data_IF_289712411280
#
_entry.id   IF_289712411280
#
_cell.length_a   1.000
_cell.length_b   1.000
_cell.length_c   1.000
_cell.angle_alpha   90.00
_cell.angle_beta   90.00
_cell.angle_gamma   90.00
#
_symmetry.space_group_name_H-M   'P 1'
#
loop_
_entity.id
_entity.type
_entity.pdbx_description
1 polymer ?
#
# COMPACT_ATOMS: atom_id res chain seq x y z
N UNK A 1 71.96 -0.93 25.03
CA UNK A 1 71.82 0.10 24.13
C UNK A 1 71.79 -0.44 22.78
N UNK A 2 71.20 -0.63 22.08
CA UNK A 2 70.88 -0.86 20.69
C UNK A 2 69.16 -0.90 20.29
N UNK A 3 69.02 -0.14 19.76
CA UNK A 3 67.64 0.05 19.36
C UNK A 3 67.70 0.04 17.50
N UNK A 4 67.40 -0.61 17.01
CA UNK A 4 66.59 -0.67 15.57
C UNK A 4 66.04 -1.86 14.90
N UNK A 5 64.42 -1.09 14.41
CA UNK A 5 63.91 -0.87 13.88
C UNK A 5 63.06 -1.14 13.01
N UNK A 6 62.00 -1.28 12.94
CA UNK A 6 61.06 -1.17 12.03
C UNK A 6 60.57 -1.82 10.94
N UNK A 7 59.26 -2.68 10.44
CA UNK A 7 58.87 -3.01 9.01
C UNK A 7 58.62 -4.73 9.06
N UNK A 8 57.68 -5.22 8.79
CA UNK A 8 56.50 -4.68 7.69
C UNK A 8 55.90 -6.13 7.05
N UNK A 9 55.41 -7.42 7.33
CA UNK A 9 54.60 -8.16 6.13
C UNK A 9 53.69 -9.39 6.96
N UNK A 10 52.64 -8.63 7.26
CA UNK A 10 51.59 -9.87 7.44
C UNK A 10 51.52 -10.25 6.08
N UNK A 11 51.95 -11.21 6.49
CA UNK A 11 51.76 -12.78 5.37
C UNK A 11 50.41 -13.42 5.12
N UNK A 12 49.37 -12.64 4.40
CA UNK A 12 48.11 -13.18 4.17
C UNK A 12 48.59 -14.37 3.71
N UNK A 13 47.72 -15.63 4.48
CA UNK A 13 47.99 -17.70 3.99
C UNK A 13 46.55 -17.24 3.24
N UNK A 14 47.08 -17.34 1.50
CA UNK A 14 45.96 -17.70 0.96
C UNK A 14 45.86 -19.01 0.73
N UNK A 15 45.24 -19.59 1.90
CA UNK A 15 45.14 -21.16 1.96
C UNK A 15 44.04 -21.11 0.35
N UNK A 16 45.00 -21.77 -0.63
CA UNK A 16 43.96 -22.51 -1.91
C UNK A 16 42.87 -23.87 -1.31
N UNK A 17 41.56 -23.35 -0.77
CA UNK A 17 40.49 -24.45 -0.88
C UNK A 17 40.47 -24.91 -2.26
N UNK A 18 41.50 -25.94 -1.46
CA UNK A 18 41.27 -27.84 -2.56
C UNK A 18 39.72 -28.06 -2.94
N UNK A 19 39.06 -27.88 -3.88
CA UNK A 19 37.66 -28.28 -3.95
C UNK A 19 36.69 -29.10 -4.00
N UNK A 20 37.59 -30.09 -4.19
CA UNK A 20 37.04 -31.71 -4.72
C UNK A 20 36.80 -32.74 -3.29
N UNK A 21 37.08 -32.83 -2.39
CA UNK A 21 37.01 -34.01 -1.31
C UNK A 21 35.94 -33.44 0.08
N UNK A 22 35.42 -32.05 -0.37
CA UNK A 22 34.04 -32.00 0.75
C UNK A 22 32.75 -32.45 -0.35
N UNK A 23 32.14 -33.34 -1.25
CA UNK A 23 30.98 -33.03 -1.73
C UNK A 23 30.22 -34.23 -0.92
N UNK A 24 31.28 -35.13 0.38
CA UNK A 24 29.86 -36.03 0.57
C UNK A 24 30.32 -36.71 2.23
N UNK A 25 30.83 -35.74 2.76
CA UNK A 25 30.19 -35.35 4.61
C UNK A 25 29.86 -34.12 4.84
N UNK A 26 28.33 -34.21 5.37
CA UNK A 26 27.80 -32.94 5.88
C UNK A 26 27.71 -32.17 7.24
N UNK A 27 29.20 -32.32 7.90
CA UNK A 27 29.38 -31.96 8.63
C UNK A 27 28.55 -30.55 8.32
N UNK A 28 27.56 -30.47 9.50
CA UNK A 28 26.78 -29.35 9.48
C UNK A 28 27.27 -27.96 9.95
N UNK A 29 28.31 -27.24 10.04
CA UNK A 29 28.52 -26.00 10.11
C UNK A 29 27.03 -25.41 10.14
N UNK A 30 26.38 -25.22 11.48
CA UNK A 30 25.41 -24.22 12.03
C UNK A 30 25.92 -22.72 11.24
N UNK A 31 25.81 -22.60 9.87
CA UNK A 31 25.67 -20.87 9.64
C UNK A 31 24.63 -20.36 10.26
N UNK A 32 24.63 -19.54 11.15
CA UNK A 32 24.10 -18.47 11.83
C UNK A 32 23.20 -18.10 11.46
N UNK A 33 21.51 -18.82 11.25
CA UNK A 33 20.65 -18.21 10.43
C UNK A 33 20.03 -17.25 11.19
N UNK A 34 20.05 -15.92 10.71
CA UNK A 34 19.31 -14.89 11.62
C UNK A 34 18.06 -14.98 10.45
N UNK A 35 16.96 -15.59 11.06
CA UNK A 35 15.00 -15.13 10.71
C UNK A 35 15.35 -13.99 10.51
N UNK A 36 15.50 -13.31 8.81
CA UNK A 36 15.20 -11.89 8.78
C UNK A 36 13.35 -12.55 8.76
N UNK A 37 12.47 -12.05 9.78
CA UNK A 37 11.36 -11.63 9.70
C UNK A 37 10.94 -10.68 8.82
N UNK A 38 9.94 -11.38 7.71
CA UNK A 38 9.73 -10.85 6.61
C UNK A 38 9.05 -9.20 7.35
N UNK A 39 9.26 -8.28 6.26
CA UNK A 39 8.71 -6.86 6.07
C UNK A 39 7.01 -6.99 7.08
N UNK A 40 6.63 -7.77 7.15
CA UNK A 40 5.09 -8.21 8.32
C UNK A 40 5.93 -8.99 9.92
N UNK A 41 6.57 -8.54 10.12
CA UNK A 41 7.09 -8.66 11.33
C UNK A 41 5.74 -9.13 12.49
N UNK A 42 5.44 -9.64 13.25
CA UNK A 42 4.32 -10.27 14.57
C UNK A 42 3.77 -8.95 15.00
N UNK A 43 2.71 -8.16 14.31
CA UNK A 43 1.81 -7.25 14.38
C UNK A 43 0.39 -7.87 14.70
N UNK A 44 0.32 -7.45 16.05
CA UNK A 44 -1.20 -7.74 16.42
C UNK A 44 -1.55 -6.08 16.42
N UNK A 45 -3.06 -5.99 15.66
CA UNK A 45 -3.50 -4.51 15.54
C UNK A 45 -4.21 -4.44 16.38
N UNK A 46 -4.08 -3.41 17.23
CA UNK A 46 -4.30 -2.99 18.37
C UNK A 46 -5.82 -3.22 18.20
N UNK A 47 -7.11 -2.75 19.40
CA UNK A 47 -8.38 -2.93 19.50
C UNK A 47 -9.06 -1.62 18.63
N UNK A 48 -8.12 -0.16 18.54
CA UNK A 48 -8.19 0.90 17.79
C UNK A 48 -8.03 0.73 16.29
N UNK A 49 -7.09 0.20 16.03
CA UNK A 49 -6.93 -0.24 14.52
C UNK A 49 -7.85 -1.05 13.94
N UNK A 50 -8.16 -2.15 14.25
CA UNK A 50 -9.38 -2.76 14.23
C UNK A 50 -10.39 -2.00 14.49
N UNK A 51 -11.34 -0.73 14.82
CA UNK A 51 -12.05 0.08 14.95
C UNK A 51 -11.76 0.48 13.78
N UNK A 52 -10.70 1.04 13.71
CA UNK A 52 -10.86 2.18 11.92
C UNK A 52 -10.61 1.42 11.14
N UNK A 53 -10.51 0.24 10.93
CA UNK A 53 -10.87 -0.30 9.71
C UNK A 53 -12.22 -0.42 9.46
N UNK A 54 -12.93 -1.02 10.59
CA UNK A 54 -14.62 -1.18 10.42
C UNK A 54 -15.26 0.08 9.98
N UNK A 55 -14.40 1.28 10.92
CA UNK A 55 -14.89 2.62 10.37
C UNK A 55 -15.19 3.16 8.99
N UNK A 56 -13.40 2.85 8.77
CA UNK A 56 -13.34 2.97 7.28
C UNK A 56 -14.07 2.18 6.26
N UNK A 57 -14.33 1.25 6.54
CA UNK A 57 -15.36 0.52 5.32
C UNK A 57 -16.83 1.01 5.64
N UNK A 58 -17.37 1.45 7.20
CA UNK A 58 -18.80 2.17 7.15
C UNK A 58 -18.54 3.75 6.28
N UNK A 59 -17.85 4.11 6.41
CA UNK A 59 -17.67 5.34 5.43
C UNK A 59 -17.55 5.11 3.79
N UNK A 60 -16.97 4.12 3.64
CA UNK A 60 -16.81 3.58 2.05
C UNK A 60 -18.33 4.01 1.96
N UNK A 61 -19.25 2.93 2.10
CA UNK A 61 -20.28 2.44 2.11
C UNK A 61 -21.41 3.47 1.75
N UNK A 62 -21.25 4.83 3.19
CA UNK A 62 -21.98 5.84 3.28
C UNK A 62 -21.17 6.82 2.31
N UNK A 63 -20.33 6.86 1.64
CA UNK A 63 -19.87 7.57 0.63
C UNK A 63 -19.89 7.01 -0.78
N UNK A 64 -20.23 6.43 -0.82
CA UNK A 64 -21.00 5.67 -2.26
C UNK A 64 -22.04 6.01 -2.60
N UNK A 65 -22.77 5.29 -0.90
CA UNK A 65 -24.78 6.23 -0.86
C UNK A 65 -24.32 7.58 -1.63
N UNK A 66 -23.73 8.43 -0.84
CA UNK A 66 -24.13 9.65 -0.80
C UNK A 66 -23.72 10.54 -2.52
N UNK A 67 -22.40 9.87 -2.74
CA UNK A 67 -22.11 9.42 -4.20
C UNK A 67 -23.18 9.51 -5.58
N UNK A 68 -23.79 8.59 -5.01
CA UNK A 68 -24.72 7.78 -5.77
C UNK A 68 -25.97 9.12 -6.06
N UNK A 69 -26.71 9.10 -4.83
CA UNK A 69 -27.70 10.38 -4.61
C UNK A 69 -27.24 12.03 -4.77
N UNK A 70 -25.97 12.02 -4.89
CA UNK A 70 -25.15 13.52 -5.00
C UNK A 70 -24.66 13.19 -6.32
N UNK A 71 -25.03 12.81 -7.32
CA UNK A 71 -24.66 12.46 -8.43
C UNK A 71 -23.25 12.66 -8.54
N UNK A 72 -22.11 12.68 -7.69
CA UNK A 72 -20.87 12.96 -7.92
C UNK A 72 -20.06 11.92 -8.07
N UNK A 73 -19.76 11.92 -9.36
CA UNK A 73 -18.43 10.79 -9.40
C UNK A 73 -17.42 11.21 -8.65
N UNK A 74 -16.61 12.01 -8.20
CA UNK A 74 -15.68 12.29 -7.49
C UNK A 74 -15.80 11.66 -6.06
N UNK A 75 -16.88 11.50 -5.36
CA UNK A 75 -17.24 10.74 -3.96
C UNK A 75 -17.66 9.46 -4.45
N UNK A 76 -17.88 8.98 -5.28
CA UNK A 76 -17.68 7.50 -6.02
C UNK A 76 -16.30 6.81 -5.60
N UNK A 77 -15.19 7.59 -6.88
CA UNK A 77 -14.18 7.39 -6.94
C UNK A 77 -13.17 7.51 -5.58
N UNK A 78 -13.51 8.87 -4.83
CA UNK A 78 -12.74 8.57 -3.40
C UNK A 78 -12.90 7.55 -2.59
N UNK A 79 -14.22 6.63 -2.66
CA UNK A 79 -14.79 5.86 -1.53
C UNK A 79 -14.35 4.73 -2.05
N UNK A 80 -13.99 4.14 -3.68
CA UNK A 80 -13.34 3.37 -4.02
C UNK A 80 -11.79 3.56 -3.50
N UNK A 81 -11.38 4.48 -3.86
CA UNK A 81 -9.41 4.50 -3.60
C UNK A 81 -9.41 3.92 -1.87
N UNK A 82 -10.44 4.98 -1.33
CA UNK A 82 -10.17 4.64 0.18
C UNK A 82 -10.26 2.83 0.53
N UNK A 83 -11.17 2.57 0.08
CA UNK A 83 -11.56 1.07 -0.30
C UNK A 83 -10.05 0.29 -0.87
N UNK A 84 -9.58 0.89 -1.60
CA UNK A 84 -8.29 -0.14 -2.52
C UNK A 84 -7.02 0.68 -1.40
N UNK A 85 -7.07 1.42 -0.53
CA UNK A 85 -6.13 1.79 0.55
C UNK A 85 -6.24 0.72 2.04
N UNK A 86 -7.27 0.29 2.24
CA UNK A 86 -7.25 -0.46 2.91
C UNK A 86 -7.26 -1.90 2.44
N UNK A 87 -7.68 -2.08 0.94
CA UNK A 87 -6.98 -3.22 1.11
C UNK A 87 -5.90 -4.01 0.78
N UNK A 88 -4.56 -2.77 0.80
CA UNK A 88 -3.56 -2.56 1.06
C UNK A 88 -3.21 -3.31 2.22
N UNK A 89 -3.61 -3.16 3.05
CA UNK A 89 -3.34 -3.10 4.75
C UNK A 89 -3.69 -4.75 4.94
N UNK A 90 -4.16 -5.17 4.17
CA UNK A 90 -4.88 -7.12 4.14
C UNK A 90 -3.43 -7.82 3.99
N UNK A 91 -3.23 -8.49 5.39
CA UNK A 91 -2.18 -9.56 5.61
C UNK A 91 -2.50 -11.17 5.37
N UNK A 92 -1.94 -11.40 4.24
CA UNK A 92 -1.93 -13.01 4.11
C UNK A 92 -1.29 -14.23 5.08
N UNK A 93 -2.01 -14.77 5.33
CA UNK A 93 -1.77 -15.93 6.19
C UNK A 93 -0.85 -16.88 5.81
N UNK A 94 0.36 -16.67 6.32
CA UNK A 94 1.31 -17.18 5.60
C UNK A 94 2.11 -18.62 6.67
N UNK A 95 1.06 -18.90 7.76
CA UNK A 95 1.00 -19.99 8.32
C UNK A 95 -0.28 -20.98 7.89
N UNK A 96 -1.32 -20.42 7.29
CA UNK A 96 -2.18 -21.54 6.32
C UNK A 96 -1.73 -22.61 5.67
N UNK A 97 -2.66 -23.40 5.33
CA UNK A 97 -2.25 -24.38 4.48
C UNK A 97 -2.14 -24.04 3.04
N UNK A 98 -1.46 -24.26 2.27
CA UNK A 98 -1.35 -23.78 1.08
C UNK A 98 -2.82 -23.24 -0.40
N UNK A 99 -4.07 -24.09 0.38
CA UNK A 99 -5.14 -24.19 -0.34
C UNK A 99 -5.85 -23.12 0.35
N UNK A 100 -5.92 -22.71 1.28
CA UNK A 100 -6.29 -21.79 2.61
C UNK A 100 -5.64 -20.34 1.81
N UNK A 101 -4.12 -20.08 1.37
CA UNK A 101 -3.23 -19.57 1.08
C UNK A 101 -3.95 -19.18 -0.39
N UNK A 102 -3.85 -19.76 -1.15
CA UNK A 102 -4.41 -19.96 -2.70
C UNK A 102 -5.57 -18.87 -2.18
N UNK A 103 -6.29 -19.30 -1.90
CA UNK A 103 -7.83 -18.93 -1.63
C UNK A 103 -8.22 -17.60 -1.46
N UNK A 104 -7.11 -17.05 -0.45
CA UNK A 104 -6.78 -15.69 -0.38
C UNK A 104 -6.02 -14.46 -1.46
N UNK A 105 -5.17 -15.39 -1.92
CA UNK A 105 -4.76 -15.12 -3.23
C UNK A 105 -5.46 -14.27 -4.17
N UNK A 106 -6.33 -15.78 -4.39
CA UNK A 106 -7.58 -15.56 -5.65
C UNK A 106 -8.28 -14.42 -5.06
N UNK A 107 -8.87 -14.26 -3.59
CA UNK A 107 -9.79 -13.70 -3.69
C UNK A 107 -9.25 -11.63 -3.39
N UNK A 108 -8.52 -11.53 -2.82
CA UNK A 108 -7.83 -10.52 -3.48
C UNK A 108 -7.24 -10.03 -4.93
N UNK A 109 -6.97 -10.89 -5.75
CA UNK A 109 -6.71 -11.00 -7.17
C UNK A 109 -8.33 -10.71 -7.50
N UNK A 110 -9.11 -11.14 -7.54
CA UNK A 110 -10.37 -10.72 -7.89
C UNK A 110 -11.06 -9.58 -7.45
N UNK A 111 -10.81 -9.21 -6.74
CA UNK A 111 -10.78 -7.73 -5.88
C UNK A 111 -9.85 -6.75 -7.01
N UNK A 112 -8.41 -6.65 -6.84
CA UNK A 112 -7.98 -5.57 -7.77
C UNK A 112 -8.44 -5.78 -8.89
N UNK A 113 -8.88 -6.94 -9.92
CA UNK A 113 -9.55 -6.80 -11.41
C UNK A 113 -11.26 -6.11 -11.06
N UNK A 114 -11.20 -6.07 -10.17
CA UNK A 114 -13.40 -5.77 -9.88
C UNK A 114 -12.77 -3.71 -9.63
N UNK A 115 -11.50 -4.00 -8.94
CA UNK A 115 -11.03 -2.11 -8.86
C UNK A 115 -10.64 -1.84 -10.08
N UNK A 116 -9.76 -2.48 -10.93
CA UNK A 116 -9.45 -1.88 -12.24
C UNK A 116 -10.90 -1.30 -13.62
N UNK A 117 -11.74 -2.26 -13.23
CA UNK A 117 -12.46 -2.08 -14.01
C UNK A 117 -13.69 -0.73 -13.89
N UNK A 118 -13.39 -0.68 -12.26
CA UNK A 118 -13.98 0.59 -11.82
C UNK A 118 -13.16 1.53 -11.92
N UNK A 119 -12.07 1.68 -12.20
CA UNK A 119 -10.61 2.62 -12.50
C UNK A 119 -11.29 3.14 -13.98
N UNK A 120 -11.52 1.85 -14.99
CA UNK A 120 -11.77 2.50 -16.48
C UNK A 120 -12.86 3.10 -16.49
N UNK A 121 -14.24 2.69 -15.64
CA UNK A 121 -15.45 3.35 -15.95
C UNK A 121 -15.35 4.51 -15.20
N UNK A 122 -14.50 4.73 -14.29
CA UNK A 122 -14.48 6.34 -13.94
C UNK A 122 -13.81 7.24 -15.30
N UNK A 123 -12.61 6.92 -15.43
CA UNK A 123 -12.36 7.15 -16.58
C UNK A 123 -13.03 7.94 -17.92
N UNK A 124 -13.68 6.55 -17.94
CA UNK A 124 -14.83 6.75 -19.60
C UNK A 124 -16.10 7.76 -18.84
N UNK A 125 -16.40 7.72 -17.94
CA UNK A 125 -17.92 8.11 -17.37
C UNK A 125 -17.53 9.48 -17.17
N UNK A 126 -15.65 9.75 -17.03
CA UNK A 126 -15.43 11.63 -16.60
C UNK A 126 -15.48 11.88 -17.81
N UNK A 127 -14.83 11.68 -18.47
CA UNK A 127 -14.87 11.83 -20.13
C UNK A 127 -16.18 11.99 -20.49
N UNK A 128 -17.18 10.96 -20.46
CA UNK A 128 -18.25 11.86 -21.14
C UNK A 128 -19.16 12.78 -20.35
N UNK A 129 -18.59 13.07 -18.62
CA UNK A 129 -19.10 14.21 -18.58
C UNK A 129 -18.18 14.98 -18.33
N UNK A 130 -16.91 15.25 -18.86
CA UNK A 130 -16.62 16.49 -19.43
C UNK A 130 -16.69 16.81 -20.44
N UNK A 131 -17.29 15.70 -21.87
CA UNK A 131 -18.13 16.29 -23.16
C UNK A 131 -19.12 17.24 -23.04
N UNK A 132 -20.22 16.62 -22.25
CA UNK A 132 -21.48 17.45 -22.14
C UNK A 132 -21.44 18.70 -21.26
N UNK A 133 -20.79 18.21 -19.68
CA UNK A 133 -21.72 19.29 -18.98
C UNK A 133 -22.44 19.60 -18.43
N UNK A 134 -23.69 18.89 -19.33
CA UNK A 134 -24.86 18.84 -18.89
C UNK A 134 -25.62 17.53 -17.70
N UNK A 135 -24.83 17.97 -16.18
CA UNK A 135 -25.58 17.55 -15.43
C UNK A 135 -25.58 18.01 -14.46
N UNK A 136 -26.11 17.72 -12.80
CA UNK A 136 -26.10 18.93 -11.15
C UNK A 136 -26.15 17.70 -10.83
N UNK A 137 -25.28 18.36 -9.82
CA UNK A 137 -24.47 18.23 -8.47
C UNK A 137 -25.76 17.96 -7.61
N UNK A 138 -25.87 17.11 -6.68
CA UNK A 138 -26.73 17.76 -5.47
C UNK A 138 -25.75 18.13 -4.41
N UNK A 139 -25.98 19.21 -3.96
CA UNK A 139 -24.61 19.94 -2.86
C UNK A 139 -24.89 19.64 -1.78
N UNK A 140 -26.28 19.22 -1.33
CA UNK A 140 -26.62 18.72 -0.16
C UNK A 140 -25.66 17.08 0.31
N UNK A 141 -25.96 16.59 -0.76
CA UNK A 141 -25.22 15.40 -0.76
C UNK A 141 -23.85 15.61 -0.79
N UNK A 142 -23.15 16.41 -1.16
CA UNK A 142 -22.24 16.40 -1.74
C UNK A 142 -21.48 16.85 -0.59
N UNK A 143 -21.89 17.66 0.27
CA UNK A 143 -21.50 18.52 1.93
C UNK A 143 -21.41 17.57 2.79
N UNK A 144 -22.48 16.12 2.55
CA UNK A 144 -22.28 15.40 3.69
C UNK A 144 -21.29 13.86 3.48
N UNK A 145 -21.18 13.74 2.28
CA UNK A 145 -20.36 12.80 1.45
C UNK A 145 -18.40 13.33 1.82
N UNK A 146 -18.32 14.34 1.90
CA UNK A 146 -16.94 15.05 1.43
C UNK A 146 -16.44 15.16 2.87
N UNK A 147 -17.37 15.40 4.36
CA UNK A 147 -17.44 15.81 5.30
C UNK A 147 -16.55 14.38 5.85
N UNK A 148 -17.71 13.36 5.17
CA UNK A 148 -17.63 11.61 5.70
C UNK A 148 -15.76 11.60 4.77
N UNK A 149 -15.58 11.63 3.72
CA UNK A 149 -14.32 11.83 3.02
C UNK A 149 -13.29 12.42 3.80
N UNK A 150 -13.57 13.53 3.94
CA UNK A 150 -12.43 14.35 5.02
C UNK A 150 -12.30 13.15 6.15
N UNK A 151 -13.34 12.92 6.73
CA UNK A 151 -12.52 11.95 8.29
C UNK A 151 -11.96 10.47 8.13
N UNK A 152 -12.46 10.14 7.23
CA UNK A 152 -11.67 8.69 6.67
C UNK A 152 -10.14 9.04 6.09
N UNK A 153 -10.03 9.89 5.40
CA UNK A 153 -8.64 10.44 4.63
C UNK A 153 -7.54 10.85 6.22
N UNK A 154 -8.16 11.69 6.70
CA UNK A 154 -7.33 12.09 7.95
C UNK A 154 -7.15 11.11 9.12
N UNK A 155 -8.15 9.98 9.11
CA UNK A 155 -8.03 8.96 10.25
C UNK A 155 -6.76 7.70 9.48
N UNK A 156 -7.03 7.57 8.62
CA UNK A 156 -5.86 7.23 7.11
C UNK A 156 -4.69 7.03 7.38
N UNK A 157 -4.43 8.81 7.06
CA UNK A 157 -3.32 9.53 7.26
C UNK A 157 -2.65 9.57 8.88
N UNK A 158 -3.36 9.47 9.48
CA UNK A 158 -2.81 9.27 11.41
C UNK A 158 -2.38 7.82 11.31
N UNK A 159 -3.11 6.93 10.79
CA UNK A 159 -2.78 5.15 10.78
C UNK A 159 -1.68 5.29 10.00
N UNK A 160 -0.81 5.73 8.96
CA UNK A 160 0.22 5.65 8.23
C UNK A 160 1.37 6.58 8.82
N UNK A 161 1.14 7.57 9.46
CA UNK A 161 2.02 8.37 10.79
C UNK A 161 2.37 7.66 11.63
N UNK A 162 1.43 6.74 12.30
CA UNK A 162 1.58 6.26 13.56
C UNK A 162 2.47 4.95 13.30
N UNK A 163 2.27 4.72 11.81
CA UNK A 163 2.90 3.09 11.46
C UNK A 163 4.65 4.13 10.93
N UNK A 164 4.91 5.08 10.34
CA UNK A 164 5.79 5.35 10.28
C UNK A 164 6.73 5.85 11.42
N UNK A 165 6.09 6.58 12.90
CA UNK A 165 6.79 6.37 13.62
C UNK A 165 6.94 5.48 14.41
N UNK A 166 6.63 3.90 14.08
CA UNK A 166 7.68 3.08 14.59
C UNK A 166 9.04 2.96 14.21
N UNK A 167 9.61 2.63 15.49
CA UNK A 167 11.19 2.24 15.30
C UNK A 167 10.56 0.41 14.91
N UNK A 168 11.63 -0.07 13.89
CA UNK A 168 11.35 -1.22 13.09
C UNK A 168 13.25 -1.36 13.44
N UNK A 169 13.16 -2.53 13.40
CA UNK A 169 14.84 -3.19 13.63
C UNK A 169 15.09 -3.79 12.52
N UNK A 170 15.62 -2.94 11.10
CA UNK A 170 15.73 -3.05 9.96
C UNK A 170 17.13 -2.77 10.01
N UNK A 171 17.78 -3.84 8.55
CA UNK A 171 19.01 -3.15 8.15
C UNK A 171 18.57 -1.81 7.50
N UNK A 172 19.89 -0.91 7.61
CA UNK A 172 19.79 0.66 7.13
C UNK A 172 18.91 1.07 6.16
N UNK A 173 19.26 0.31 5.00
CA UNK A 173 18.78 0.13 3.52
C UNK A 173 17.41 0.24 3.26
N UNK A 174 16.89 -1.33 4.16
CA UNK A 174 15.23 -1.22 4.13
C UNK A 174 14.91 -0.85 4.93
N UNK A 175 15.38 0.07 5.78
CA UNK A 175 14.46 0.76 6.84
C UNK A 175 14.33 2.16 6.12
N UNK A 176 14.89 2.46 5.24
CA UNK A 176 15.12 4.04 4.73
C UNK A 176 14.36 4.14 3.76
N UNK A 177 14.18 2.83 3.03
CA UNK A 177 12.93 2.71 1.55
C UNK A 177 11.91 2.47 2.45
N UNK A 178 11.37 1.67 3.13
CA UNK A 178 10.13 1.20 3.92
C UNK A 178 9.50 2.62 4.40
N UNK A 179 10.70 3.44 4.82
CA UNK A 179 9.93 4.65 5.77
C UNK A 179 10.21 5.68 5.07
N UNK A 180 10.36 6.21 3.56
CA UNK A 180 10.33 6.79 2.67
C UNK A 180 9.21 6.27 1.34
N UNK A 181 8.68 4.86 1.48
CA UNK A 181 7.48 4.79 0.56
C UNK A 181 5.87 4.97 1.50
N UNK A 182 5.94 4.36 2.75
CA UNK A 182 5.28 4.90 3.64
C UNK A 182 4.82 6.39 4.27
N UNK A 183 6.24 7.14 3.73
CA UNK A 183 5.91 8.51 3.93
C UNK A 183 5.27 9.41 2.86
N UNK A 184 5.31 8.76 1.64
CA UNK A 184 5.07 9.01 0.54
C UNK A 184 3.60 8.92 0.33
N UNK A 185 3.38 7.55 0.31
CA UNK A 185 1.82 6.99 0.76
C UNK A 185 0.77 7.66 1.61
N UNK A 186 1.61 7.64 2.66
CA UNK A 186 0.90 8.78 3.73
C UNK A 186 0.47 10.26 3.29
N UNK A 187 1.72 10.82 2.52
CA UNK A 187 1.39 12.32 2.81
C UNK A 187 1.15 12.53 1.43
N UNK A 188 1.60 11.93 0.30
CA UNK A 188 0.93 12.08 -1.50
C UNK A 188 0.03 11.71 -1.54
N UNK A 189 -0.30 10.50 -1.09
CA UNK A 189 -2.45 10.20 -1.12
C UNK A 189 -3.38 10.71 -0.77
N UNK A 190 -3.14 10.94 0.68
CA UNK A 190 -4.03 11.91 1.52
C UNK A 190 -4.29 13.03 1.22
N UNK A 191 -3.07 13.55 1.35
CA UNK A 191 -2.62 15.32 1.10
C UNK A 191 -3.67 15.31 -0.82
N UNK A 192 -3.05 14.69 -1.75
CA UNK A 192 -3.86 14.85 -2.89
C UNK A 192 -5.70 14.21 -2.27
N UNK A 193 -5.42 13.44 -1.99
CA UNK A 193 -7.67 13.20 -1.25
C UNK A 193 -7.89 14.57 -0.89
N UNK A 194 -7.27 15.08 -0.34
CA UNK A 194 -7.90 16.57 -0.05
C UNK A 194 -8.82 17.85 -1.12
N UNK A 195 -8.16 17.35 -2.66
CA UNK A 195 -8.67 17.56 -3.94
C UNK A 195 -10.15 17.12 -3.95
N UNK A 196 -10.68 16.60 -3.11
CA UNK A 196 -12.37 16.38 -2.95
C UNK A 196 -12.98 17.22 -2.36
N UNK A 197 -12.29 17.79 -1.06
CA UNK A 197 -12.78 18.77 -0.14
C UNK A 197 -12.64 20.10 -1.21
N UNK A 198 -11.56 20.50 -1.87
CA UNK A 198 -11.61 21.43 -2.75
C UNK A 198 -12.64 21.26 -3.97
N UNK A 199 -12.58 20.52 -4.58
CA UNK A 199 -13.51 20.78 -5.57
C UNK A 199 -14.79 20.57 -5.16
N UNK A 200 -15.37 20.02 -4.38
CA UNK A 200 -16.38 20.06 -3.31
C UNK A 200 -16.85 21.49 -3.15
N UNK A 201 -16.23 22.16 -2.69
CA UNK A 201 -16.08 23.55 -2.48
C UNK A 201 -16.40 24.53 -3.40
N UNK A 202 -16.19 23.94 -3.93
CA UNK A 202 -15.76 25.17 -5.81
C UNK A 202 -16.98 24.95 -5.99
N UNK A 203 -17.81 23.70 -6.56
CA UNK A 203 -18.93 22.86 -6.65
C UNK A 203 -19.95 23.43 -5.41
N UNK A 204 -19.92 23.72 -4.14
CA UNK A 204 -21.05 24.12 -3.62
C UNK A 204 -20.66 25.52 -3.28
N UNK A 205 -19.88 26.40 -3.57
CA UNK A 205 -19.51 28.41 -3.46
C UNK A 205 -20.32 28.42 -5.17
N UNK A 206 -20.06 27.60 -6.07
CA UNK A 206 -20.35 28.15 -7.51
C UNK A 206 -21.03 27.14 -8.27
N UNK A 207 -22.42 26.30 -8.42
CA UNK A 207 -22.51 25.10 -9.44
C UNK A 207 -21.93 25.11 -10.74
N UNK A 208 -21.66 26.56 -11.60
CA UNK A 208 -21.04 26.44 -12.86
C UNK A 208 -19.38 25.60 -12.81
N UNK A 209 -19.15 25.45 -11.23
CA UNK A 209 -17.55 24.74 -11.55
C UNK A 209 -17.66 22.99 -11.67
N UNK A 210 -18.83 21.87 -12.40
CA UNK A 210 -18.91 21.50 -12.72
C UNK A 210 -17.95 20.02 -13.04
N UNK A 211 -16.84 21.12 -13.90
CA UNK A 211 -15.71 20.30 -14.33
C UNK A 211 -14.89 19.75 -13.13
N UNK A 212 -14.90 20.87 -11.88
CA UNK A 212 -13.92 20.41 -10.89
C UNK A 212 -14.77 18.76 -10.30
N UNK A 213 -15.63 18.63 -10.11
CA UNK A 213 -15.72 16.68 -10.15
C UNK A 213 -15.46 15.70 -11.44
N UNK A 214 -15.46 16.64 -12.34
CA UNK A 214 -14.45 15.63 -13.67
C UNK A 214 -12.84 15.88 -13.57
N UNK A 215 -12.49 16.72 -13.24
CA UNK A 215 -10.82 16.97 -12.90
C UNK A 215 -10.27 16.38 -11.73
N UNK A 216 -11.24 15.99 -10.62
CA UNK A 216 -10.84 15.14 -9.31
C UNK A 216 -10.92 14.01 -9.72
N UNK A 217 -12.29 13.30 -10.28
CA UNK A 217 -12.31 12.07 -10.48
C UNK A 217 -10.98 11.47 -11.44
N UNK A 218 -10.61 12.26 -11.95
CA UNK A 218 -9.30 11.74 -12.89
C UNK A 218 -7.91 11.29 -12.10
N UNK A 219 -7.80 12.35 -11.30
CA UNK A 219 -6.90 12.67 -10.18
C UNK A 219 -7.15 11.41 -8.91
N UNK A 220 -8.13 11.03 -8.53
CA UNK A 220 -8.26 9.85 -7.71
C UNK A 220 -8.84 8.77 -8.52
N UNK A 221 -8.85 8.63 -9.68
CA UNK A 221 -8.64 7.55 -10.50
C UNK A 221 -7.64 7.12 -10.64
N UNK A 222 -6.67 7.97 -11.22
CA UNK A 222 -5.42 7.99 -11.18
C UNK A 222 -4.30 7.17 -9.40
N UNK A 223 -4.85 7.85 -8.55
CA UNK A 223 -4.35 7.18 -7.05
C UNK A 223 -5.05 6.13 -6.85
N UNK A 224 -5.94 5.39 -7.25
CA UNK A 224 -6.71 4.50 -7.33
C UNK A 224 -6.15 3.37 -8.07
N UNK A 225 -5.44 3.47 -9.35
CA UNK A 225 -4.63 3.07 -10.00
C UNK A 225 -3.35 2.54 -9.68
N UNK A 226 -2.76 3.43 -8.82
CA UNK A 226 -1.57 3.37 -8.53
C UNK A 226 -1.47 2.78 -7.08
N UNK A 227 -2.89 2.63 -5.82
CA UNK A 227 -3.52 1.33 -5.32
C UNK A 227 -3.32 0.26 -5.49
N UNK A 228 -4.26 0.05 -6.49
CA UNK A 228 -3.72 -1.01 -7.34
C UNK A 228 -2.44 -1.88 -8.28
N UNK A 229 -1.34 -0.81 -8.28
CA UNK A 229 -0.36 -1.18 -9.03
C UNK A 229 -0.03 -1.64 -7.68
N UNK A 230 0.89 -1.25 -6.63
CA UNK A 230 1.27 -1.72 -5.55
C UNK A 230 0.58 -2.74 -4.81
N UNK A 231 -0.94 -2.79 -4.72
CA UNK A 231 -1.63 -4.35 -4.15
C UNK A 231 -1.51 -4.94 -5.24
N UNK A 232 -1.53 -5.25 -6.71
CA UNK A 232 -0.97 -6.18 -7.84
C UNK A 232 0.46 -7.06 -7.54
N UNK A 233 1.44 -5.75 -7.47
CA UNK A 233 2.83 -6.22 -7.01
C UNK A 233 2.96 -7.07 -5.75
N UNK A 234 2.05 -6.78 -5.09
CA UNK A 234 2.41 -7.53 -3.39
C UNK A 234 1.49 -9.20 -4.09
N UNK A 235 0.98 -9.00 -4.40
CA UNK A 235 -0.05 -10.13 -4.89
C UNK A 235 0.82 -10.85 -5.31
N UNK A 236 1.24 -10.62 -6.88
CA UNK A 236 2.47 -11.13 -7.72
C UNK A 236 3.72 -12.26 -6.41
N UNK A 237 4.30 -11.27 -5.55
CA UNK A 237 4.95 -12.07 -4.57
C UNK A 237 4.69 -13.07 -3.49
N UNK A 238 3.49 -12.88 -2.92
CA UNK A 238 2.91 -13.98 -2.30
C UNK A 238 2.79 -15.10 -3.34
N UNK A 239 1.75 -15.02 -4.54
CA UNK A 239 2.05 -15.98 -5.40
C UNK A 239 3.14 -16.62 -5.50
N UNK A 240 3.95 -16.07 -5.70
CA UNK A 240 5.82 -16.81 -6.06
C UNK A 240 5.92 -17.57 -4.81
N UNK A 241 5.90 -16.58 -4.11
CA UNK A 241 6.68 -17.68 -2.96
C UNK A 241 6.01 -18.83 -2.40
N UNK A 242 4.73 -19.07 -2.97
CA UNK A 242 3.72 -20.45 -2.79
C UNK A 242 3.93 -21.00 -3.63
N UNK A 243 4.19 -20.86 -4.94
CA UNK A 243 5.36 -21.99 -5.99
C UNK A 243 6.60 -21.94 -5.43
N UNK A 244 7.21 -21.27 -4.99
CA UNK A 244 8.62 -21.26 -4.67
C UNK A 244 8.76 -20.51 -3.33
N UNK A 245 8.48 -21.59 -2.19
CA UNK A 245 8.60 -21.65 -0.95
C UNK A 245 10.31 -21.34 -0.79
N UNK A 246 11.13 -20.45 -1.07
CA UNK A 246 12.55 -20.04 -1.17
C UNK A 246 12.66 -20.33 0.48
N UNK A 247 13.25 -20.88 1.29
CA UNK A 247 13.93 -20.87 2.12
C UNK A 247 14.26 -19.27 2.47
N UNK A 248 13.99 -18.13 2.88
CA UNK A 248 14.11 -16.80 3.10
C UNK A 248 15.64 -16.19 3.38
N UNK A 249 17.06 -16.90 3.11
CA UNK A 249 18.21 -17.03 3.99
C UNK A 249 18.36 -16.23 2.93
N UNK A 250 19.25 -14.81 2.87
CA UNK A 250 20.53 -14.34 1.98
C UNK A 250 21.58 -15.13 2.37
N UNK A 251 22.58 -15.56 1.60
CA UNK A 251 23.68 -15.95 1.98
C UNK A 251 24.87 -15.01 2.61
N UNK A 252 25.53 -14.28 3.14
CA UNK A 252 26.23 -13.73 4.48
C UNK A 252 27.33 -13.19 3.46
#
# INVERSE_FOLDING_TARGET
>A
MTIDGESGEDSILISRVQMEDNMFSPTRQQVPRIRIESTHSTYRPGKIEKLNGIYTLAIVIAQIVMGVLGNSLTLIADATRVFADHLEQYRFDRSATPGKRLTEIISVGITVIVLFVLFVAYILSASARAATLTYDINRVYLIIGTGLAMTANTLQTLCHFKTWRRDHTYTITLYSFSKRNQLIHGYGYHFIASFVLVSSFLIIVDKNYLIADVITTYITSLLLLCNLSSTGYRLYHEYFSLEHPQDEYESI
#
